data_IF_766331497047
#
_entry.id   IF_766331497047
#
_cell.length_a   1.000
_cell.length_b   1.000
_cell.length_c   1.000
_cell.angle_alpha   90.00
_cell.angle_beta   90.00
_cell.angle_gamma   90.00
#
_symmetry.space_group_name_H-M   'P 1'
#
loop_
_entity.id
_entity.type
_entity.pdbx_description
1 polymer ?
#
# COMPACT_ATOMS: atom_id res chain seq x y z
N UNK A 1 7.21 -25.57 60.42
CA UNK A 1 8.05 -26.82 60.02
C UNK A 1 7.92 -27.25 58.69
N UNK A 2 8.83 -28.43 58.35
CA UNK A 2 8.79 -28.86 56.91
C UNK A 2 7.87 -29.74 56.83
N UNK A 3 7.46 -30.20 55.46
CA UNK A 3 7.21 -31.51 54.75
C UNK A 3 7.16 -30.83 53.36
N UNK A 4 7.56 -32.23 52.85
CA UNK A 4 8.78 -31.92 51.24
C UNK A 4 8.56 -33.54 50.97
N UNK A 5 7.75 -33.79 49.31
CA UNK A 5 7.81 -34.66 48.48
C UNK A 5 6.60 -34.85 48.49
N UNK A 6 5.63 -35.27 47.62
CA UNK A 6 6.19 -36.11 46.04
C UNK A 6 6.17 -35.32 44.49
N UNK A 7 7.26 -35.86 43.88
CA UNK A 7 7.53 -35.71 42.37
C UNK A 7 7.12 -36.82 41.61
N UNK A 8 6.18 -36.38 40.47
CA UNK A 8 6.37 -37.80 39.29
C UNK A 8 6.20 -37.13 37.80
N UNK A 9 7.36 -36.96 37.30
CA UNK A 9 7.73 -36.66 35.63
C UNK A 9 6.97 -38.24 34.98
N UNK A 10 6.58 -37.89 33.93
CA UNK A 10 5.96 -38.94 32.99
C UNK A 10 5.58 -38.40 31.19
N UNK A 11 6.83 -37.64 30.96
CA UNK A 11 6.96 -37.97 29.37
C UNK A 11 7.33 -39.92 28.74
N UNK A 12 6.73 -39.73 27.50
CA UNK A 12 7.88 -40.21 26.40
C UNK A 12 6.17 -41.00 25.45
N UNK A 13 6.19 -40.74 23.92
CA UNK A 13 6.09 -41.35 23.01
C UNK A 13 4.75 -42.70 22.66
N UNK A 14 4.14 -42.96 21.63
CA UNK A 14 4.24 -42.10 20.46
C UNK A 14 2.93 -42.51 20.38
N UNK A 15 2.41 -42.37 18.98
CA UNK A 15 2.68 -41.97 17.57
C UNK A 15 1.67 -41.34 16.53
N UNK A 16 1.97 -41.05 15.27
CA UNK A 16 0.92 -40.57 14.34
C UNK A 16 0.15 -41.65 13.15
N UNK A 17 -0.71 -40.96 12.81
CA UNK A 17 -1.40 -41.71 11.82
C UNK A 17 -1.65 -40.39 10.43
N UNK A 18 -1.26 -41.00 9.17
CA UNK A 18 -1.50 -40.20 8.57
C UNK A 18 -2.43 -40.22 7.87
N UNK A 19 -3.42 -39.60 7.28
CA UNK A 19 -4.17 -39.57 6.14
C UNK A 19 -3.91 -37.97 4.97
N UNK A 20 -3.22 -37.92 3.99
CA UNK A 20 -3.12 -36.72 3.02
C UNK A 20 -3.74 -36.99 2.15
N UNK A 21 -4.47 -36.01 1.62
CA UNK A 21 -4.71 -35.75 0.04
C UNK A 21 -3.48 -34.83 -0.25
N UNK A 22 -2.86 -35.31 -1.88
CA UNK A 22 -1.93 -34.47 -2.71
C UNK A 22 -2.87 -33.55 -3.17
N UNK A 23 -2.22 -32.67 -3.77
CA UNK A 23 -2.34 -31.81 -4.95
C UNK A 23 -1.49 -32.14 -6.38
N UNK A 24 -2.52 -32.39 -7.23
CA UNK A 24 -1.81 -32.82 -8.72
C UNK A 24 -2.37 -31.87 -9.58
N UNK A 25 -1.67 -30.89 -9.56
CA UNK A 25 -1.39 -30.11 -10.55
C UNK A 25 -0.70 -31.06 -11.90
N UNK A 26 -1.06 -31.59 -12.66
CA UNK A 26 -0.22 -31.79 -14.16
C UNK A 26 -1.15 -31.82 -15.22
N UNK A 27 -1.41 -31.13 -15.86
CA UNK A 27 -1.97 -31.12 -17.60
C UNK A 27 -1.10 -31.48 -18.56
N UNK A 28 -1.21 -32.57 -19.03
CA UNK A 28 -0.05 -33.36 -19.94
C UNK A 28 -0.51 -34.59 -20.63
N UNK A 29 -0.85 -33.29 -22.24
CA UNK A 29 -1.91 -34.00 -23.35
C UNK A 29 -1.79 -35.88 -23.83
N UNK A 30 -2.83 -36.07 -24.14
CA UNK A 30 -3.22 -37.18 -25.25
C UNK A 30 -2.84 -38.45 -24.92
N UNK A 31 -4.17 -39.12 -25.02
CA UNK A 31 -4.01 -40.09 -25.88
C UNK A 31 -5.70 -40.49 -25.92
N UNK A 32 -5.99 -40.98 -27.28
CA UNK A 32 -7.50 -41.39 -28.07
C UNK A 32 -8.73 -42.44 -28.05
N UNK A 33 -9.71 -41.96 -27.65
CA UNK A 33 -10.86 -42.51 -27.67
C UNK A 33 -12.03 -41.66 -29.15
N UNK A 34 -12.59 -42.16 -29.72
CA UNK A 34 -13.14 -41.82 -30.91
C UNK A 34 -14.35 -41.17 -30.69
N UNK A 35 -14.96 -40.46 -31.62
CA UNK A 35 -15.73 -39.49 -31.29
C UNK A 35 -17.47 -40.36 -31.36
N UNK A 36 -18.39 -40.42 -30.46
CA UNK A 36 -19.55 -40.68 -31.07
C UNK A 36 -20.71 -39.54 -31.42
N UNK A 37 -20.90 -39.41 -32.58
CA UNK A 37 -22.09 -38.72 -33.11
C UNK A 37 -23.08 -37.64 -32.71
N UNK A 38 -23.38 -38.27 -31.29
CA UNK A 38 -24.40 -38.05 -30.72
C UNK A 38 -24.74 -36.75 -29.94
N UNK A 39 -23.80 -35.52 -29.64
CA UNK A 39 -23.87 -34.08 -29.38
C UNK A 39 -23.62 -33.25 -30.70
N UNK A 40 -23.82 -33.36 -31.78
CA UNK A 40 -24.18 -32.20 -32.45
C UNK A 40 -25.00 -31.03 -32.14
N UNK A 41 -26.12 -31.46 -32.02
CA UNK A 41 -27.26 -30.30 -31.39
C UNK A 41 -27.58 -29.67 -30.67
N UNK A 42 -25.80 -29.43 -29.80
CA UNK A 42 -25.98 -28.60 -28.50
C UNK A 42 -25.08 -27.44 -28.81
N UNK A 43 -24.45 -27.87 -30.11
CA UNK A 43 -23.28 -26.27 -30.64
C UNK A 43 -23.76 -25.46 -31.33
N UNK A 44 -24.94 -25.13 -31.33
CA UNK A 44 -26.01 -24.01 -32.16
C UNK A 44 -26.12 -22.66 -31.71
N UNK A 45 -25.61 -22.52 -30.17
CA UNK A 45 -26.02 -20.92 -29.94
C UNK A 45 -24.73 -20.61 -28.79
N UNK A 46 -23.61 -21.04 -29.36
CA UNK A 46 -22.12 -20.10 -28.84
C UNK A 46 -21.92 -19.49 -29.94
N UNK A 47 -22.13 -19.10 -31.17
CA UNK A 47 -21.45 -18.30 -32.06
C UNK A 47 -22.22 -17.02 -32.52
N UNK A 48 -22.29 -15.90 -31.45
CA UNK A 48 -22.60 -14.44 -31.47
C UNK A 48 -22.01 -13.89 -30.46
N UNK A 49 -21.21 -12.59 -31.39
CA UNK A 49 -20.15 -11.69 -30.71
C UNK A 49 -18.59 -12.66 -30.21
N UNK A 50 -17.74 -12.43 -30.55
CA UNK A 50 -16.36 -12.73 -29.63
C UNK A 50 -16.60 -11.81 -28.43
N UNK A 51 -15.99 -12.15 -27.77
CA UNK A 51 -16.03 -11.28 -26.45
C UNK A 51 -15.33 -10.41 -26.47
N UNK A 52 -15.92 -9.10 -26.53
CA UNK A 52 -15.24 -7.81 -26.89
C UNK A 52 -14.12 -8.25 -25.24
N UNK A 53 -12.75 -8.44 -25.83
CA UNK A 53 -11.66 -8.60 -24.69
C UNK A 53 -11.24 -6.69 -24.29
N UNK A 54 -11.81 -6.56 -23.18
CA UNK A 54 -12.31 -5.34 -22.77
C UNK A 54 -10.95 -4.84 -22.07
N UNK A 55 -10.01 -5.02 -23.05
CA UNK A 55 -8.40 -4.21 -23.01
C UNK A 55 -8.91 -2.32 -22.89
N UNK A 56 -9.91 -2.36 -21.95
CA UNK A 56 -9.91 -1.21 -20.96
C UNK A 56 -8.21 -0.96 -20.83
N UNK A 57 -7.28 -1.33 -21.43
CA UNK A 57 -5.87 -0.27 -21.23
C UNK A 57 -6.77 0.68 -21.77
N UNK A 58 -6.78 1.56 -20.62
CA UNK A 58 -6.78 3.09 -20.48
C UNK A 58 -5.15 3.53 -20.71
N UNK A 59 -4.92 3.76 -22.64
CA UNK A 59 -3.64 4.00 -22.96
C UNK A 59 -3.37 5.26 -22.39
N UNK A 60 -2.95 5.68 -21.39
CA UNK A 60 -2.81 7.05 -20.73
C UNK A 60 -1.72 7.08 -21.40
N UNK A 61 -1.40 8.31 -21.79
CA UNK A 61 0.41 8.88 -22.11
C UNK A 61 0.55 8.87 -20.74
N UNK A 62 1.69 8.56 -20.91
CA UNK A 62 2.98 8.17 -19.08
C UNK A 62 3.90 9.32 -19.83
N UNK A 63 3.98 10.21 -19.44
CA UNK A 63 4.75 10.92 -20.09
C UNK A 63 4.53 12.79 -19.12
N UNK A 64 3.92 12.20 -17.90
CA UNK A 64 4.15 13.41 -17.09
C UNK A 64 5.39 13.84 -16.61
N UNK A 65 5.88 15.20 -16.58
CA UNK A 65 7.58 15.53 -16.08
C UNK A 65 7.41 15.81 -14.75
N UNK A 66 8.56 15.43 -14.06
CA UNK A 66 8.39 16.66 -12.77
C UNK A 66 9.33 16.87 -12.31
N UNK A 67 9.82 17.94 -11.22
CA UNK A 67 10.63 18.70 -11.08
C UNK A 67 11.46 17.84 -9.29
N UNK A 68 11.21 16.72 -8.85
CA UNK A 68 11.02 16.33 -7.82
C UNK A 68 10.46 16.36 -6.55
N UNK A 69 9.60 17.67 -6.93
CA UNK A 69 8.31 18.26 -5.70
C UNK A 69 6.71 18.19 -6.11
N UNK A 70 6.25 18.40 -7.20
CA UNK A 70 5.40 18.72 -8.04
C UNK A 70 5.59 18.19 -9.56
N UNK A 71 4.73 17.31 -10.26
CA UNK A 71 4.27 17.51 -11.56
C UNK A 71 4.28 18.30 -12.27
N UNK A 72 4.79 18.57 -13.45
CA UNK A 72 5.29 20.15 -14.18
C UNK A 72 4.31 19.84 -15.52
N UNK A 73 4.30 19.12 -15.82
CA UNK A 73 3.52 18.69 -16.83
C UNK A 73 3.22 17.47 -17.79
N UNK A 74 2.57 17.43 -18.63
CA UNK A 74 1.96 15.96 -19.41
C UNK A 74 0.76 15.00 -18.36
N UNK A 75 0.31 14.11 -19.28
CA UNK A 75 -0.87 13.18 -18.57
C UNK A 75 -0.33 11.82 -17.98
N UNK A 76 -0.88 11.08 -17.05
CA UNK A 76 -0.28 10.10 -16.33
C UNK A 76 -1.90 9.44 -15.78
N UNK A 77 -1.47 7.82 -15.23
CA UNK A 77 -2.16 7.51 -14.25
C UNK A 77 -1.57 7.25 -13.15
N UNK A 78 -2.60 7.81 -12.10
CA UNK A 78 -2.23 8.34 -10.93
C UNK A 78 -2.29 7.18 -10.07
N UNK A 79 -3.06 5.67 -10.25
CA UNK A 79 -2.07 4.60 -9.50
C UNK A 79 -1.08 3.85 -9.63
N UNK A 80 -0.66 4.40 -11.18
CA UNK A 80 0.70 4.66 -11.26
C UNK A 80 1.99 4.70 -11.33
N UNK A 81 1.45 6.83 -10.75
CA UNK A 81 2.30 7.28 -10.66
C UNK A 81 2.53 7.43 -9.03
N UNK A 82 1.63 6.66 -8.36
CA UNK A 82 1.75 6.58 -6.70
C UNK A 82 3.03 6.49 -5.83
N UNK A 83 3.98 5.52 -6.84
CA UNK A 83 5.46 5.86 -6.22
C UNK A 83 6.29 7.33 -6.04
N UNK A 84 6.11 7.60 -7.43
CA UNK A 84 6.33 9.07 -8.07
C UNK A 84 5.99 10.06 -6.99
N UNK A 85 4.78 10.06 -6.80
CA UNK A 85 4.08 11.01 -5.42
C UNK A 85 4.43 10.68 -4.05
N UNK A 86 5.04 9.61 -3.72
CA UNK A 86 5.70 9.10 -2.54
C UNK A 86 7.41 9.70 -2.35
N UNK A 87 7.67 9.08 -3.45
CA UNK A 87 8.94 10.45 -4.01
C UNK A 87 9.30 11.51 -3.43
N UNK A 88 8.46 12.10 -4.30
CA UNK A 88 8.08 13.73 -4.03
C UNK A 88 7.46 14.67 -2.79
N UNK A 89 6.40 13.61 -1.85
CA UNK A 89 6.09 14.02 -0.35
C UNK A 89 7.28 13.91 0.38
N UNK A 90 8.16 12.36 0.20
CA UNK A 90 9.19 12.79 0.94
C UNK A 90 10.55 14.15 1.03
N UNK A 91 10.44 14.36 -0.50
CA UNK A 91 11.76 15.25 -1.10
C UNK A 91 10.83 16.28 -0.72
N UNK A 92 9.91 16.92 -0.36
CA UNK A 92 9.39 18.16 -0.06
C UNK A 92 8.15 18.70 0.26
N UNK A 93 7.73 17.42 1.05
CA UNK A 93 6.42 17.56 2.24
C UNK A 93 6.96 16.55 3.20
N UNK A 94 7.96 16.85 3.31
CA UNK A 94 8.56 16.49 4.61
C UNK A 94 9.44 17.83 5.99
N UNK A 95 9.71 17.89 6.99
CA UNK A 95 9.48 18.80 7.59
C UNK A 95 10.86 18.75 8.60
N UNK A 96 11.90 19.71 8.66
CA UNK A 96 13.05 19.67 9.69
C UNK A 96 12.75 19.94 11.08
N UNK A 97 13.50 19.56 12.06
CA UNK A 97 13.57 20.09 13.10
C UNK A 97 14.10 22.04 13.03
N UNK A 98 13.48 22.43 13.96
CA UNK A 98 13.17 23.99 14.14
C UNK A 98 15.14 24.31 14.68
N UNK A 99 15.37 25.25 14.53
CA UNK A 99 16.55 25.69 15.05
C UNK A 99 16.49 25.32 16.64
N UNK A 100 17.77 24.79 17.37
CA UNK A 100 17.73 23.88 18.69
C UNK A 100 16.75 23.23 19.40
N UNK A 101 16.26 22.63 17.96
CA UNK A 101 15.26 21.55 18.66
C UNK A 101 16.44 20.34 17.72
N UNK A 102 16.01 19.21 18.88
CA UNK A 102 16.31 17.59 18.32
C UNK A 102 14.90 17.02 17.36
N UNK A 103 14.85 15.64 17.59
CA UNK A 103 13.97 14.52 16.99
C UNK A 103 14.27 14.19 18.10
N UNK A 104 12.79 13.62 18.89
CA UNK A 104 12.45 12.66 19.96
C UNK A 104 11.33 11.72 19.52
N UNK A 105 10.48 11.75 20.50
CA UNK A 105 9.50 9.98 20.08
C UNK A 105 9.21 9.96 18.40
N UNK A 106 8.65 8.98 18.06
CA UNK A 106 8.66 8.74 17.09
C UNK A 106 7.05 7.66 16.91
N UNK A 107 6.35 8.59 16.25
CA UNK A 107 4.84 8.23 15.82
C UNK A 107 4.66 7.59 14.81
N UNK A 108 3.58 6.70 14.15
CA UNK A 108 3.21 6.23 12.50
C UNK A 108 1.85 6.51 12.57
N UNK A 109 0.98 7.18 11.55
CA UNK A 109 0.00 7.19 11.63
C UNK A 109 -0.56 6.97 10.30
N UNK A 110 -1.19 5.27 9.92
CA UNK A 110 -1.65 5.17 8.16
C UNK A 110 -2.86 6.45 8.01
N UNK A 111 -3.10 6.56 6.64
CA UNK A 111 -4.00 7.11 6.14
C UNK A 111 -4.04 6.74 4.61
N UNK A 112 -5.58 6.46 4.00
CA UNK A 112 -5.73 6.32 3.15
C UNK A 112 -6.32 6.91 2.20
N UNK A 113 -5.81 6.93 0.59
CA UNK A 113 -5.61 7.88 -0.24
C UNK A 113 -6.36 7.24 -1.71
N UNK A 114 -7.67 7.50 -1.88
CA UNK A 114 -7.96 6.86 -3.16
C UNK A 114 -8.26 7.55 -4.46
N UNK A 115 -7.41 7.18 -5.47
CA UNK A 115 -7.40 7.86 -6.77
C UNK A 115 -7.97 6.96 -7.63
N UNK A 116 -8.75 7.80 -8.98
CA UNK A 116 -9.26 7.07 -9.71
C UNK A 116 -8.93 5.91 -10.40
N UNK A 117 -9.11 4.48 -11.24
CA UNK A 117 -8.45 3.72 -11.13
C UNK A 117 -8.22 3.81 -12.86
N UNK A 118 -9.06 4.43 -13.87
CA UNK A 118 -8.62 4.41 -15.28
C UNK A 118 -8.83 5.79 -15.74
N UNK A 119 -8.62 6.66 -14.81
CA UNK A 119 -8.37 8.18 -15.25
C UNK A 119 -6.91 8.45 -15.90
N UNK A 120 -6.89 9.15 -17.15
CA UNK A 120 -5.98 10.25 -17.24
C UNK A 120 -5.88 11.42 -16.08
N UNK A 121 -5.34 11.46 -15.70
CA UNK A 121 -4.84 12.58 -14.56
C UNK A 121 -3.87 13.43 -14.86
N UNK A 122 -4.10 14.83 -15.42
CA UNK A 122 -3.00 15.97 -16.04
C UNK A 122 -2.00 15.98 -14.72
N UNK A 123 -0.96 16.38 -14.70
CA UNK A 123 -0.29 17.45 -13.72
C UNK A 123 -1.00 18.53 -12.72
N UNK A 124 -1.52 19.11 -13.62
CA UNK A 124 -2.65 19.88 -12.07
C UNK A 124 -3.57 18.56 -11.62
N UNK A 125 -4.30 17.68 -11.96
CA UNK A 125 -5.06 16.58 -11.11
C UNK A 125 -4.16 16.02 -9.86
N UNK A 126 -2.95 15.46 -10.50
CA UNK A 126 -1.75 14.83 -9.91
C UNK A 126 -1.49 15.60 -8.98
N UNK A 127 -0.94 16.90 -8.69
CA UNK A 127 -0.77 17.43 -7.86
C UNK A 127 -1.87 17.94 -7.11
N UNK A 128 -3.12 17.84 -7.13
CA UNK A 128 -3.88 17.97 -6.35
C UNK A 128 -4.08 16.70 -5.19
N UNK A 129 -3.55 15.57 -5.77
CA UNK A 129 -3.66 14.72 -5.03
C UNK A 129 -2.54 14.24 -3.95
N UNK A 130 -1.43 14.91 -4.36
CA UNK A 130 -0.17 15.08 -3.64
C UNK A 130 -0.28 16.57 -2.65
N UNK A 131 -1.34 17.69 -2.72
CA UNK A 131 -1.58 17.98 -1.54
C UNK A 131 -2.72 18.20 -0.69
N UNK A 132 -3.42 16.96 -1.65
CA UNK A 132 -3.94 16.16 -0.43
C UNK A 132 -3.81 15.33 0.27
N UNK A 133 -3.04 14.66 -0.46
CA UNK A 133 -1.90 13.43 0.75
C UNK A 133 -1.44 14.13 1.73
N UNK A 134 -0.68 15.48 1.60
CA UNK A 134 0.15 16.38 2.48
C UNK A 134 -0.96 16.96 3.52
N UNK A 135 -1.64 17.24 3.24
CA UNK A 135 -2.93 17.81 3.73
C UNK A 135 -3.54 16.78 5.13
N UNK A 136 -3.78 15.91 4.17
CA UNK A 136 -4.08 14.81 5.64
C UNK A 136 -3.18 14.26 6.42
N UNK A 137 -2.08 13.99 6.56
CA UNK A 137 -0.87 13.79 6.79
C UNK A 137 -0.59 15.35 7.79
N UNK A 138 -0.97 16.07 7.87
CA UNK A 138 -1.06 17.69 8.50
C UNK A 138 -2.36 17.06 9.37
N UNK A 139 -3.29 17.16 9.10
CA UNK A 139 -4.48 17.29 9.63
C UNK A 139 -4.29 15.77 10.96
N UNK A 140 -3.76 14.35 10.46
CA UNK A 140 -3.58 13.39 11.01
C UNK A 140 -2.02 13.39 12.36
N UNK A 141 -1.81 14.27 12.08
CA UNK A 141 -0.55 15.05 13.22
C UNK A 141 -0.63 14.62 14.63
N UNK A 142 -0.30 14.38 15.58
CA UNK A 142 -0.69 13.61 16.67
C UNK A 142 -0.43 14.93 17.91
N UNK A 143 -0.11 15.52 17.61
CA UNK A 143 0.01 16.95 18.02
C UNK A 143 0.91 18.64 17.35
N UNK A 144 0.65 19.39 17.75
CA UNK A 144 1.73 20.73 16.80
C UNK A 144 3.50 20.05 17.44
N UNK A 145 3.39 19.62 18.39
CA UNK A 145 4.86 19.69 18.41
C UNK A 145 5.43 18.15 17.77
N UNK A 146 5.00 18.37 16.58
CA UNK A 146 5.57 16.60 16.11
C UNK A 146 5.54 17.32 14.90
N UNK A 147 6.14 16.49 13.73
CA UNK A 147 6.57 17.06 12.42
C UNK A 147 6.89 15.67 11.31
N UNK A 148 6.55 15.81 10.44
CA UNK A 148 6.54 14.69 9.35
C UNK A 148 7.60 14.78 8.95
N UNK A 149 8.42 13.41 8.87
CA UNK A 149 9.57 13.01 8.07
C UNK A 149 9.73 11.98 7.77
N UNK A 150 8.64 11.64 7.07
CA UNK A 150 8.57 10.53 6.08
C UNK A 150 6.69 10.12 5.50
N UNK A 151 7.28 9.64 4.70
CA UNK A 151 5.75 9.03 3.34
C UNK A 151 6.63 7.43 3.03
N UNK A 152 5.71 6.59 4.01
CA UNK A 152 5.82 5.11 3.34
C UNK A 152 4.67 4.43 2.66
N UNK A 153 4.51 4.36 1.62
CA UNK A 153 3.29 3.42 0.60
C UNK A 153 3.39 1.82 1.54
N UNK A 154 2.22 1.67 2.34
CA UNK A 154 2.55 0.30 3.01
C UNK A 154 1.95 -0.81 2.17
N UNK A 155 0.86 -0.49 1.06
CA UNK A 155 0.39 -1.24 0.08
C UNK A 155 -0.52 -0.29 -0.43
N UNK A 156 -1.25 -1.31 -1.83
CA UNK A 156 -2.31 -0.36 -2.67
C UNK A 156 -3.09 -1.45 -3.45
N UNK A 157 -4.52 -1.47 -3.04
CA UNK A 157 -5.56 -2.33 -4.30
C UNK A 157 -6.68 -1.76 -4.39
N UNK A 158 -7.23 -1.80 -5.49
CA UNK A 158 -8.57 -2.10 -5.87
C UNK A 158 -9.68 -2.20 -4.91
N UNK A 159 -10.28 -0.87 -4.70
CA UNK A 159 -11.24 -0.91 -2.86
C UNK A 159 -12.80 -2.15 -4.05
N UNK A 160 -12.90 -1.94 -4.67
CA UNK A 160 -14.05 -3.03 -5.88
C UNK A 160 -13.62 -3.38 -7.34
N UNK A 161 -14.59 -3.86 -7.37
CA UNK A 161 -13.86 -4.51 -8.88
C UNK A 161 -13.45 -3.40 -10.11
N UNK A 162 -14.45 -2.38 -9.69
CA UNK A 162 -14.12 -1.15 -10.71
C UNK A 162 -13.84 0.45 -10.00
N UNK A 163 -14.17 -0.10 -8.54
CA UNK A 163 -14.05 1.25 -7.51
C UNK A 163 -12.68 1.93 -7.62
N UNK A 164 -11.93 2.51 -6.42
CA UNK A 164 -11.26 3.63 -6.72
C UNK A 164 -9.70 2.82 -6.27
N UNK A 165 -8.52 2.99 -6.45
CA UNK A 165 -7.53 2.55 -5.83
C UNK A 165 -6.94 2.81 -4.92
N UNK A 166 -7.04 2.62 -3.77
CA UNK A 166 -6.91 2.67 -2.66
C UNK A 166 -5.14 2.35 -2.19
N UNK A 167 -4.50 3.84 -2.07
CA UNK A 167 -3.34 3.19 -1.64
C UNK A 167 -2.90 3.76 0.45
N UNK A 168 -2.41 3.00 0.73
CA UNK A 168 -2.65 2.65 2.03
C UNK A 168 -0.39 3.74 2.61
N UNK A 169 -0.63 4.82 2.89
CA UNK A 169 0.07 5.35 3.34
C UNK A 169 0.79 5.04 4.80
N UNK A 170 1.49 4.97 5.42
CA UNK A 170 2.38 5.17 6.56
C UNK A 170 3.26 6.49 6.30
N UNK A 171 2.68 7.13 7.61
CA UNK A 171 3.37 8.86 7.65
C UNK A 171 4.13 8.74 9.54
N UNK A 172 5.28 8.78 9.05
CA UNK A 172 6.33 8.91 10.22
C UNK A 172 6.70 10.66 10.76
N UNK A 173 5.95 10.61 11.84
CA UNK A 173 6.11 11.48 12.93
C UNK A 173 6.88 11.41 13.97
N UNK A 174 8.15 12.34 13.86
CA UNK A 174 9.24 12.48 14.87
C UNK A 174 8.69 14.06 16.00
N UNK A 175 8.50 14.15 16.95
CA UNK A 175 8.46 14.69 17.94
C UNK A 175 9.65 16.00 18.30
N UNK A 176 9.51 16.96 17.70
CA UNK A 176 10.47 18.50 18.74
C UNK A 176 10.54 18.60 20.12
N UNK A 177 12.05 18.36 20.41
CA UNK A 177 12.65 18.52 21.20
C UNK A 177 13.16 19.58 21.37
N UNK A 178 13.11 20.60 21.85
CA UNK A 178 13.91 22.12 21.72
C UNK A 178 14.44 22.05 23.05
N UNK A 179 15.87 22.54 22.91
CA UNK A 179 17.48 22.55 23.62
C UNK A 179 16.50 24.37 24.64
N UNK A 180 15.87 24.25 25.91
CA UNK A 180 15.68 25.71 26.21
C UNK A 180 16.62 26.39 26.40
N UNK A 181 16.26 27.78 25.97
CA UNK A 181 17.70 29.24 26.19
C UNK A 181 17.75 29.18 27.48
N UNK A 182 19.29 29.71 27.86
CA UNK A 182 19.26 29.73 29.34
C UNK A 182 18.55 30.73 29.96
N UNK A 183 17.94 30.40 30.80
CA UNK A 183 17.08 31.08 31.86
C UNK A 183 18.57 32.60 32.09
N UNK A 184 17.41 33.73 31.97
CA UNK A 184 18.46 34.95 31.39
C UNK A 184 19.11 35.64 33.23
N UNK A 185 19.59 36.91 32.95
CA UNK A 185 20.83 36.55 34.48
C UNK A 185 20.27 36.66 35.56
N UNK A 186 20.51 35.95 36.37
CA UNK A 186 20.56 36.17 38.10
C UNK A 186 20.93 37.21 38.30
N UNK A 187 20.00 38.40 38.33
CA UNK A 187 20.28 39.91 39.27
C UNK A 187 20.27 39.41 40.48
N UNK A 188 21.51 39.44 41.49
CA UNK A 188 21.53 39.63 43.22
C UNK A 188 21.43 41.10 43.25
#
# INVERSE_FOLDING_TARGET
MKNFKNFKTGHFFTAALFAGFVFFASCSNDEAVQPDETTKAARSFQEAQPAKDVSLKSVCPDDVTNNGCIFVSGMGNSSQNQFTMVGMLNNCKTEEPPLNCGLGATELRTIDVDFSPYNCDDAATLNAYLNGINQQAINARPTSDFIITGYQRVRGYMVTAYGPYRMELSITYRKKVCSGTPSGPIHN
#
